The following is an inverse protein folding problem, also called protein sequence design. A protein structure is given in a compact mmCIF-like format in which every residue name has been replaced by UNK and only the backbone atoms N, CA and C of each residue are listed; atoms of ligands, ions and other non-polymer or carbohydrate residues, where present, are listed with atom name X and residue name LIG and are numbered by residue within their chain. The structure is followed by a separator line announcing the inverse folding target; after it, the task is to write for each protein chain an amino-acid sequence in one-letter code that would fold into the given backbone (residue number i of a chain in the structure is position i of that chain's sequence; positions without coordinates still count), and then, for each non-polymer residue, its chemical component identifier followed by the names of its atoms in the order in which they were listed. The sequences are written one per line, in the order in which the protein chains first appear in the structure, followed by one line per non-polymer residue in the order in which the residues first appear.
data_IF_069774709224
#
_entry.id   IF_069774709224
#
_cell.length_a   1.000
_cell.length_b   1.000
_cell.length_c   1.000
_cell.angle_alpha   90.00
_cell.angle_beta   90.00
_cell.angle_gamma   90.00
#
_symmetry.space_group_name_H-M   'P 1'
#
loop_
_entity.id
_entity.type
_entity.pdbx_description
1 polymer ?
#
# COMPACT_ATOMS: atom_id res chain seq x y z
N UNK A 1 -3.51 18.77 3.35
CA UNK A 1 -1.63 18.23 3.06
C UNK A 1 -1.57 19.74 3.80
N UNK A 2 -0.31 20.08 4.28
CA UNK A 2 0.27 21.56 4.51
C UNK A 2 0.79 22.11 3.38
N UNK A 3 0.82 21.56 2.17
CA UNK A 3 1.33 21.93 0.97
C UNK A 3 -0.14 22.14 -0.12
N UNK A 4 -0.47 22.24 0.89
CA UNK A 4 -2.26 22.33 -0.10
C UNK A 4 -2.65 21.06 -1.04
N UNK A 5 -2.52 20.29 -1.20
CA UNK A 5 -2.38 18.70 -1.88
C UNK A 5 -3.61 18.28 -1.40
N UNK A 6 -4.79 18.51 -2.05
CA UNK A 6 -5.58 17.37 -1.58
C UNK A 6 -5.74 16.01 -1.62
N UNK A 7 -5.94 15.34 -0.91
CA UNK A 7 -6.08 13.78 -0.96
C UNK A 7 -7.69 13.01 -0.83
N UNK A 8 -7.83 12.61 -2.08
CA UNK A 8 -9.13 11.31 -2.25
C UNK A 8 -9.04 10.42 -1.34
N UNK A 9 -10.22 10.48 -0.20
CA UNK A 9 -10.46 8.83 0.34
C UNK A 9 -11.71 8.15 0.21
N UNK A 10 -11.69 6.91 0.64
CA UNK A 10 -12.81 6.56 0.84
C UNK A 10 -13.24 5.93 2.66
N UNK A 11 -14.09 5.81 3.02
CA UNK A 11 -14.45 5.39 4.45
C UNK A 11 -15.66 4.76 4.34
N UNK A 12 -15.35 3.53 5.64
CA UNK A 12 -16.52 2.88 5.93
C UNK A 12 -16.34 2.75 7.66
N UNK A 13 -17.74 2.97 7.96
CA UNK A 13 -17.84 2.43 9.25
C UNK A 13 -18.07 3.82 10.17
N UNK A 14 -18.13 4.00 11.70
CA UNK A 14 -18.61 5.18 12.05
C UNK A 14 -17.34 5.88 12.42
N UNK A 15 -17.49 7.52 12.82
CA UNK A 15 -16.35 7.92 13.30
C UNK A 15 -15.94 7.55 15.41
N UNK A 16 -15.03 7.72 15.47
CA UNK A 16 -14.99 6.78 17.46
C UNK A 16 -14.97 5.41 17.14
N UNK A 17 -15.40 4.57 15.93
CA UNK A 17 -14.73 3.32 16.34
C UNK A 17 -13.39 2.81 15.83
N UNK A 18 -12.80 1.82 16.38
CA UNK A 18 -11.61 1.58 16.33
C UNK A 18 -10.82 1.97 14.53
N UNK A 19 -10.10 2.79 14.80
CA UNK A 19 -9.19 3.30 13.51
C UNK A 19 -8.27 2.41 12.42
N UNK A 20 -8.33 2.08 10.87
CA UNK A 20 -7.86 1.24 10.34
C UNK A 20 -7.58 1.99 9.53
N UNK A 21 -6.33 2.55 8.85
CA UNK A 21 -5.68 3.40 7.53
C UNK A 21 -5.32 2.35 6.72
N UNK A 22 -5.60 2.12 5.27
CA UNK A 22 -4.96 1.35 4.51
C UNK A 22 -4.44 2.16 3.00
N UNK A 23 -3.07 1.65 3.07
CA UNK A 23 -2.65 2.40 1.63
C UNK A 23 -1.70 1.72 0.76
N UNK A 24 -2.22 2.19 -0.59
CA UNK A 24 -2.23 1.48 -1.72
C UNK A 24 -0.48 1.25 -1.82
N UNK A 25 -0.37 0.33 -3.25
CA UNK A 25 0.90 -0.15 -3.83
C UNK A 25 1.01 1.20 -4.68
N UNK A 26 2.22 1.55 -5.17
CA UNK A 26 2.24 2.37 -6.84
C UNK A 26 2.06 1.77 -7.41
N UNK A 27 1.39 3.12 -8.65
CA UNK A 27 0.49 2.78 -9.92
C UNK A 27 -0.87 2.40 -9.21
N UNK A 28 -1.21 1.55 -8.08
CA UNK A 28 -2.43 1.24 -7.65
C UNK A 28 -3.32 2.81 -7.11
N UNK A 29 -4.43 2.62 -6.11
CA UNK A 29 -5.60 3.62 -5.71
C UNK A 29 -5.93 2.89 -4.98
N UNK A 30 -6.69 3.63 -4.22
CA UNK A 30 -7.63 3.51 -3.15
C UNK A 30 -8.59 2.48 -3.07
N UNK A 31 -9.07 2.24 -4.66
CA UNK A 31 -10.01 1.39 -5.20
C UNK A 31 -9.29 -0.11 -4.65
N UNK A 32 -8.22 -0.31 -4.71
CA UNK A 32 -7.45 -1.57 -4.17
C UNK A 32 -8.06 -2.30 -2.85
N UNK A 33 -8.16 -1.46 -2.38
CA UNK A 33 -8.85 -1.95 -0.92
C UNK A 33 -10.87 -1.67 -0.47
N UNK A 34 -11.34 -1.41 -1.62
CA UNK A 34 -12.70 -1.45 -1.76
C UNK A 34 -13.47 -2.82 -0.70
N UNK A 35 -13.14 -3.16 -1.32
CA UNK A 35 -13.31 -4.54 -0.88
C UNK A 35 -13.19 -4.73 0.96
N UNK A 36 -11.92 -4.74 1.10
CA UNK A 36 -11.33 -4.89 2.61
C UNK A 36 -12.12 -3.31 3.67
N UNK A 37 -12.37 -2.18 2.83
CA UNK A 37 -12.59 -1.41 3.54
C UNK A 37 -14.06 -1.17 4.19
N UNK A 38 -14.25 -1.93 3.37
CA UNK A 38 -16.07 -2.85 3.23
C UNK A 38 -16.29 -3.74 3.97
N UNK A 39 -15.33 -4.56 3.91
CA UNK A 39 -15.21 -5.66 5.12
C UNK A 39 -15.54 -4.80 6.72
N UNK A 40 -13.82 -4.41 6.53
CA UNK A 40 -13.95 -3.88 7.87
C UNK A 40 -14.88 -2.97 8.78
N UNK A 41 -15.67 -1.94 8.10
CA UNK A 41 -16.63 -1.37 8.01
C UNK A 41 -18.10 -2.33 8.79
N UNK A 42 -18.10 -3.04 8.21
CA UNK A 42 -19.37 -4.29 8.57
C UNK A 42 -19.02 -5.13 9.57
N UNK A 43 -17.41 -5.07 10.37
CA UNK A 43 -17.15 -5.77 11.36
C UNK A 43 -16.69 -4.38 12.42
N UNK A 44 -17.61 -3.52 12.26
CA UNK A 44 -17.05 -2.23 13.41
C UNK A 44 -15.86 -1.52 13.46
N UNK A 45 -15.08 -1.18 12.59
CA UNK A 45 -14.17 -0.32 12.12
C UNK A 45 -14.19 0.92 11.53
N UNK A 46 -13.58 1.98 12.34
CA UNK A 46 -13.28 3.19 10.92
C UNK A 46 -12.38 2.99 9.99
N UNK A 47 -12.79 2.43 8.75
CA UNK A 47 -11.75 1.93 8.17
C UNK A 47 -11.63 3.14 6.78
N UNK A 48 -10.29 3.73 6.23
CA UNK A 48 -10.44 4.61 5.78
C UNK A 48 -8.83 4.53 4.82
N UNK A 49 -9.42 4.56 3.35
CA UNK A 49 -8.10 4.22 2.19
C UNK A 49 -8.22 5.87 1.46
N UNK A 50 -6.68 6.13 1.17
CA UNK A 50 -6.86 7.12 0.33
C UNK A 50 -5.89 7.08 -0.82
N UNK A 51 -6.28 7.92 -1.82
CA UNK A 51 -4.99 7.61 -2.74
C UNK A 51 -3.24 8.40 -2.06
N UNK A 52 -2.51 7.95 -2.55
CA UNK A 52 -1.98 8.57 -2.38
C UNK A 52 -1.33 9.99 -3.44
N UNK A 53 -0.76 10.63 -2.75
CA UNK A 53 -0.28 12.37 -3.48
C UNK A 53 0.02 11.46 -5.04
N UNK A 54 -0.54 12.33 -6.37
CA UNK A 54 0.12 11.96 -7.44
C UNK A 54 -0.45 10.54 -7.84
N UNK A 55 -1.64 9.81 -7.35
CA UNK A 55 -1.98 9.35 -7.71
C UNK A 55 -3.39 8.86 -7.35
N UNK A 56 -4.31 8.45 -8.61
CA UNK A 56 -6.29 8.22 -8.46
C UNK A 56 -6.65 9.81 -8.57
N UNK A 57 -7.36 10.21 -7.68
CA UNK A 57 -8.24 11.10 -7.41
C UNK A 57 -7.63 12.58 -6.90
N UNK A 58 -6.57 11.99 -5.61
CA UNK A 58 -5.60 12.91 -5.03
C UNK A 58 -4.95 14.06 -6.17
N UNK A 59 -4.73 15.23 -5.88
CA UNK A 59 -3.81 15.73 -6.25
C UNK A 59 -2.24 15.52 -6.61
N UNK A 60 -2.41 16.31 -8.03
CA UNK A 60 -0.64 16.20 -8.11
C UNK A 60 0.22 17.30 -7.25
N UNK A 61 1.53 16.60 -6.80
CA UNK A 61 2.38 18.06 -6.64
C UNK A 61 3.02 18.89 -7.21
N UNK A 62 2.69 20.14 -7.07
CA UNK A 62 3.33 21.24 -7.92
C UNK A 62 4.67 20.98 -8.30
N UNK A 63 5.44 21.14 -7.01
CA UNK A 63 6.92 20.72 -6.64
C UNK A 63 6.74 19.23 -6.35
N UNK A 64 7.11 18.26 -7.80
CA UNK A 64 7.04 17.12 -7.53
C UNK A 64 7.96 15.83 -6.66
N UNK A 65 7.84 16.56 -5.55
CA UNK A 65 8.47 15.78 -4.35
C UNK A 65 7.50 14.62 -4.03
N UNK A 66 7.40 13.16 -4.00
CA UNK A 66 7.57 12.26 -3.73
C UNK A 66 8.37 11.53 -3.30
N UNK A 67 9.21 11.62 -2.31
CA UNK A 67 9.72 11.27 -1.59
C UNK A 67 9.50 10.40 -0.27
N UNK A 68 9.47 9.35 0.24
CA UNK A 68 8.85 8.77 1.46
C UNK A 68 8.53 9.27 2.79
N UNK A 69 9.55 10.35 2.65
CA UNK A 69 9.19 11.32 3.68
C UNK A 69 8.12 12.35 3.48
N UNK A 70 7.79 12.50 2.00
CA UNK A 70 6.98 13.50 1.84
C UNK A 70 5.42 12.21 2.17
N UNK A 71 5.69 11.41 1.88
CA UNK A 71 4.44 10.45 1.58
C UNK A 71 3.87 10.14 3.27
N UNK A 72 5.56 9.51 4.25
CA UNK A 72 4.74 9.56 5.42
C UNK A 72 4.22 10.70 6.27
N UNK A 73 5.13 12.49 5.72
CA UNK A 73 3.27 13.47 6.81
C UNK A 73 2.67 13.75 5.94
N UNK A 74 2.16 12.70 4.56
CA UNK A 74 0.85 12.94 4.22
C UNK A 74 -0.21 11.91 5.26
N UNK A 75 1.01 10.75 5.48
CA UNK A 75 0.13 10.08 6.17
C UNK A 75 -0.03 10.44 8.04
N UNK A 76 1.19 11.11 8.38
CA UNK A 76 0.94 11.54 9.59
C UNK A 76 -0.16 12.38 9.75
N UNK A 77 -0.38 13.45 8.69
CA UNK A 77 -1.82 14.37 8.64
C UNK A 77 -3.63 13.43 9.35
N UNK A 78 -3.17 12.51 8.16
CA UNK A 78 -4.35 11.69 8.12
C UNK A 78 -4.36 11.04 8.92
N UNK A 79 -4.00 10.34 9.85
CA UNK A 79 -3.63 9.31 11.10
C UNK A 79 -4.16 10.63 12.28
N UNK A 80 -3.57 11.69 12.43
CA UNK A 80 -4.07 13.07 13.09
C UNK A 80 -5.11 13.46 13.13
N UNK A 81 -6.11 12.63 12.06
CA UNK A 81 -7.55 13.19 12.11
C UNK A 81 -8.55 11.73 12.65
N UNK A 82 -8.10 10.41 13.19
CA UNK A 82 -8.36 9.77 13.58
C UNK A 82 -8.55 10.30 15.13
N UNK A 83 -9.54 9.74 16.21
CA UNK A 83 -9.84 9.26 16.98
C UNK A 83 -9.05 9.34 18.38
N UNK A 84 -8.40 8.24 17.98
CA UNK A 84 -7.03 7.49 18.25
C UNK A 84 -6.12 6.72 17.43
N UNK A 85 -4.65 6.58 17.92
CA UNK A 85 -3.68 6.02 17.37
C UNK A 85 -4.66 4.89 16.20
N UNK A 86 -4.54 5.09 15.17
CA UNK A 86 -5.00 3.82 13.89
C UNK A 86 -4.20 2.66 13.82
N UNK A 87 -4.60 1.58 13.11
CA UNK A 87 -3.87 0.30 12.40
C UNK A 87 -3.77 0.54 11.50
N UNK A 88 -2.64 0.42 10.99
CA UNK A 88 -1.74 1.10 9.86
C UNK A 88 -1.58 0.01 8.74
N UNK A 89 -2.15 -0.26 7.62
CA UNK A 89 -1.77 -1.61 6.78
C UNK A 89 -1.49 -0.88 5.46
N UNK A 90 0.04 -1.39 5.11
CA UNK A 90 0.40 -0.74 3.85
C UNK A 90 1.03 -1.78 2.61
N UNK A 91 0.85 -1.79 1.77
CA UNK A 91 0.67 -2.77 0.58
C UNK A 91 2.08 -2.03 -0.09
N UNK A 92 3.26 -2.73 -0.57
CA UNK A 92 4.33 -2.22 -1.10
C UNK A 92 4.74 -0.97 -0.97
N UNK A 93 4.56 0.48 -1.91
CA UNK A 93 5.02 1.34 -1.36
C UNK A 93 4.28 2.13 -0.24
N UNK A 94 2.94 1.58 -0.08
CA UNK A 94 2.05 2.45 1.28
C UNK A 94 2.88 1.48 2.18
N UNK A 95 3.35 0.35 2.63
CA UNK A 95 3.87 -0.49 3.88
C UNK A 95 5.42 0.21 3.92
N UNK A 96 5.88 1.00 2.91
CA UNK A 96 7.20 1.46 2.91
C UNK A 96 6.65 3.14 3.26
N UNK A 97 6.05 3.20 3.29
CA UNK A 97 5.28 4.76 3.94
C UNK A 97 4.83 4.56 5.18
N UNK A 98 4.23 3.61 5.17
CA UNK A 98 4.12 3.41 7.07
C UNK A 98 5.32 3.48 7.84
N UNK A 99 6.05 2.37 7.35
CA UNK A 99 7.09 2.16 8.08
C UNK A 99 8.42 3.87 8.28
N UNK A 100 8.41 4.36 7.22
CA UNK A 100 8.82 5.68 7.55
C UNK A 100 8.32 6.89 8.23
N UNK A 101 7.14 6.65 8.36
CA UNK A 101 5.70 7.53 9.21
C UNK A 101 5.82 6.61 11.01
N UNK A 102 6.18 5.68 10.85
CA UNK A 102 6.11 5.31 12.44
C UNK A 102 7.67 5.31 12.77
N UNK A 103 7.92 5.33 11.61
CA UNK A 103 9.83 5.14 12.38
C UNK A 103 10.29 6.41 13.01
N UNK A 104 9.55 7.48 12.54
CA UNK A 104 9.73 8.80 12.60
C UNK A 104 8.77 9.13 14.17
N UNK A 105 7.63 8.05 14.16
CA UNK A 105 6.53 8.18 15.53
C UNK A 105 6.31 6.61 16.11
N UNK A 106 7.79 6.40 16.71
CA UNK A 106 7.84 4.96 16.78
C UNK A 106 6.24 4.26 17.94
N UNK A 107 6.01 5.23 18.44
CA UNK A 107 4.86 4.97 19.91
C UNK A 107 3.74 5.58 19.90
N UNK A 108 3.72 6.78 19.09
CA UNK A 108 2.46 7.21 19.12
C UNK A 108 1.47 7.58 17.33
N UNK A 109 2.42 7.51 16.46
CA UNK A 109 1.45 7.28 15.38
C UNK A 109 0.19 6.24 15.06
N UNK A 110 0.36 5.14 15.82
CA UNK A 110 -0.09 3.68 14.99
C UNK A 110 -0.21 2.53 16.40
N UNK A 111 -1.34 2.12 16.60
CA UNK A 111 -1.39 0.80 17.48
C UNK A 111 -0.61 -0.40 17.27
N UNK A 112 -0.82 -0.54 15.70
CA UNK A 112 0.12 -1.94 14.90
C UNK A 112 -0.18 -1.56 13.42
N UNK A 113 1.11 -2.12 13.19
CA UNK A 113 1.61 -1.73 11.45
C UNK A 113 1.25 -3.22 10.61
N UNK A 114 0.65 -3.11 9.47
CA UNK A 114 0.69 -4.68 8.54
C UNK A 114 1.26 -3.82 7.66
N UNK A 115 2.49 -4.73 7.15
CA UNK A 115 2.68 -4.41 6.15
C UNK A 115 2.73 -5.78 5.10
N UNK A 116 2.27 -5.25 3.76
CA UNK A 116 1.58 -6.14 2.79
C UNK A 116 2.87 -6.61 1.44
N UNK A 117 3.12 -7.41 1.46
CA UNK A 117 4.05 -8.09 0.15
C UNK A 117 5.31 -6.75 0.36
N UNK A 118 5.79 -6.61 1.17
CA UNK A 118 6.89 -5.54 1.00
C UNK A 118 7.96 -5.89 2.35
N UNK A 119 9.29 -5.46 1.99
CA UNK A 119 9.91 -5.69 3.42
C UNK A 119 10.83 -4.39 2.64
N UNK A 120 11.55 -3.87 3.76
CA UNK A 120 13.00 -2.86 3.37
C UNK A 120 13.98 -3.02 1.87
N UNK A 121 14.30 -4.56 2.37
CA UNK A 121 15.23 -5.03 1.41
C UNK A 121 14.32 -5.61 0.36
N UNK A 122 14.04 -5.55 -0.80
CA UNK A 122 13.27 -6.04 -1.89
C UNK A 122 13.71 -7.02 -2.78
N UNK A 123 13.80 -8.02 -3.54
CA UNK A 123 14.32 -8.43 -4.37
C UNK A 123 14.68 -7.47 -5.45
N UNK A 124 15.50 -7.99 -6.21
CA UNK A 124 16.13 -6.76 -7.27
C UNK A 124 15.30 -7.35 -8.43
N UNK A 125 14.95 -8.39 -8.89
CA UNK A 125 14.47 -9.12 -10.28
C UNK A 125 13.20 -8.86 -10.03
N UNK A 126 12.25 -8.61 -8.90
CA UNK A 126 11.06 -8.21 -8.61
C UNK A 126 10.32 -6.82 -8.89
N UNK A 127 11.59 -6.45 -8.37
CA UNK A 127 12.13 -4.46 -8.02
C UNK A 127 12.05 -4.38 -9.54
N UNK A 128 12.51 -4.53 -10.15
CA UNK A 128 13.15 -4.56 -11.75
C UNK A 128 11.83 -4.43 -12.79
N UNK A 129 10.90 -5.75 -12.20
CA UNK A 129 9.78 -5.98 -13.35
C UNK A 129 8.64 -5.43 -12.95
N UNK A 130 8.47 -4.53 -11.51
CA UNK A 130 7.70 -3.50 -11.27
C UNK A 130 7.73 -2.17 -11.70
N UNK A 131 9.47 -1.64 -11.65
CA UNK A 131 9.67 -0.57 -12.13
C UNK A 131 9.44 -0.67 -13.91
N UNK A 132 9.24 -1.69 -14.17
CA UNK A 132 9.88 -1.77 -15.64
C UNK A 132 7.87 -1.49 -16.11
N UNK A 133 7.13 -2.19 -15.40
CA UNK A 133 6.02 -1.89 -15.81
C UNK A 133 5.24 -0.62 -15.64
N UNK A 134 5.52 0.20 -14.38
CA UNK A 134 5.15 1.05 -13.92
C UNK A 134 5.80 2.86 -14.73
N UNK A 135 6.80 2.42 -15.31
CA UNK A 135 7.75 3.15 -16.34
C UNK A 135 7.10 2.98 -17.87
N UNK A 136 6.84 1.89 -18.19
CA UNK A 136 6.22 1.92 -19.22
C UNK A 136 5.09 2.43 -19.72
N UNK A 137 4.36 2.34 -20.37
CA UNK A 137 3.31 2.76 -21.24
C UNK A 137 2.63 4.49 -21.03
N UNK A 138 4.97 4.97 -21.70
CA UNK A 138 4.49 6.62 -21.15
C UNK A 138 3.78 7.63 -22.00
N UNK A 139 3.58 6.55 -23.43
CA UNK A 139 2.76 7.88 -24.50
C UNK A 139 1.01 6.79 -24.22
N UNK A 140 1.15 6.16 -22.97
CA UNK A 140 -0.54 5.97 -23.21
C UNK A 140 -0.85 5.02 -23.75
N UNK A 141 -1.82 4.29 -24.21
CA UNK A 141 -2.89 3.21 -24.59
C UNK A 141 -3.42 3.58 -25.73
N UNK A 142 -3.73 3.05 -26.70
CA UNK A 142 -4.98 3.54 -27.95
C UNK A 142 -6.17 3.31 -26.99
N UNK A 143 -6.73 2.05 -26.87
CA UNK A 143 -7.81 1.35 -26.05
C UNK A 143 -7.55 0.92 -24.69
N UNK A 144 -8.87 0.43 -24.15
CA UNK A 144 -8.86 -0.75 -22.88
C UNK A 144 -8.16 -1.96 -23.07
N UNK A 145 -8.29 -2.48 -24.19
CA UNK A 145 -7.49 -3.79 -24.79
C UNK A 145 -6.00 -4.01 -24.82
N UNK A 146 -5.64 -2.84 -25.06
CA UNK A 146 -4.13 -2.74 -24.85
C UNK A 146 -3.84 -2.51 -23.36
N UNK A 147 -4.13 -1.32 -22.58
CA UNK A 147 -3.93 -1.59 -21.52
C UNK A 147 -4.35 -2.99 -20.47
N UNK A 148 -5.35 -3.82 -21.04
CA UNK A 148 -5.48 -5.15 -20.50
C UNK A 148 -4.42 -5.56 -20.93
N UNK A 149 -3.78 -5.98 -21.95
CA UNK A 149 -3.20 -7.14 -22.66
C UNK A 149 -1.80 -6.39 -21.46
N UNK A 150 -1.17 -5.23 -21.45
CA UNK A 150 -0.24 -4.53 -20.76
C UNK A 150 -0.30 -5.67 -18.99
N UNK A 151 -1.50 -5.19 -18.46
CA UNK A 151 -1.53 -5.64 -17.13
C UNK A 151 -1.63 -7.04 -17.23
N UNK A 152 -2.43 -7.70 -17.90
CA UNK A 152 -2.18 -9.26 -17.69
C UNK A 152 -0.70 -9.99 -18.04
N UNK A 153 0.24 -8.96 -19.32
CA UNK A 153 1.50 -9.39 -19.24
C UNK A 153 2.71 -9.05 -18.02
N UNK A 154 2.31 -8.13 -16.91
CA UNK A 154 2.79 -8.06 -15.93
C UNK A 154 2.66 -9.00 -14.87
N UNK A 155 0.53 -9.84 -15.10
CA UNK A 155 0.51 -10.49 -13.94
C UNK A 155 -0.14 -11.75 -14.64
N UNK A 156 0.95 -12.74 -15.23
CA UNK A 156 1.04 -13.79 -15.86
C UNK A 156 -0.08 -15.04 -14.91
N UNK A 157 0.05 -14.81 -13.76
CA UNK A 157 -0.68 -16.03 -12.71
C UNK A 157 -1.91 -15.27 -12.98
N UNK A 158 -2.53 -14.46 -13.03
CA UNK A 158 -4.12 -14.11 -13.21
C UNK A 158 -4.51 -13.74 -14.68
N UNK A 159 -5.92 -14.34 -14.76
CA UNK A 159 -6.46 -14.46 -15.98
C UNK A 159 -6.54 -12.85 -16.23
N UNK A 160 -6.62 -12.79 -17.86
CA UNK A 160 -6.55 -11.44 -18.44
C UNK A 160 -8.86 -11.11 -17.93
N UNK A 161 -9.02 -9.89 -17.92
CA UNK A 161 -9.75 -9.69 -17.57
C UNK A 161 -10.62 -10.17 -18.78
N UNK A 162 -11.99 -10.50 -18.97
CA UNK A 162 -12.87 -10.55 -20.09
C UNK A 162 -13.70 -9.39 -20.49
N UNK A 163 -14.21 -8.28 -19.18
CA UNK A 163 -14.72 -6.79 -19.46
C UNK A 163 -13.63 -6.00 -19.22
N UNK A 164 -12.64 -5.49 -19.63
CA UNK A 164 -11.40 -4.46 -18.99
C UNK A 164 -12.16 -3.00 -18.56
N UNK A 165 -13.42 -3.03 -18.52
CA UNK A 165 -14.11 -1.40 -17.98
C UNK A 165 -13.65 -1.36 -16.34
N UNK A 166 -13.57 -2.29 -15.90
CA UNK A 166 -12.60 -2.18 -14.67
C UNK A 166 -11.36 -1.47 -14.62
N UNK A 167 -10.31 -1.32 -15.37
CA UNK A 167 -9.60 -0.71 -15.47
C UNK A 167 -9.54 0.97 -15.49
N UNK A 168 -10.99 1.23 -16.06
CA UNK A 168 -10.83 2.68 -16.14
C UNK A 168 -10.85 3.59 -14.30
N UNK A 169 -10.43 2.53 -13.91
CA UNK A 169 -10.26 2.81 -12.41
C UNK A 169 -8.85 3.85 -12.07
N UNK A 170 -7.74 3.14 -13.15
CA UNK A 170 -6.60 3.38 -12.99
C UNK A 170 -6.17 3.96 -14.43
N UNK A 171 -6.84 4.81 -15.25
CA UNK A 171 -6.88 5.16 -16.34
C UNK A 171 -7.13 6.67 -16.73
N UNK A 172 -6.87 7.18 -17.18
CA UNK A 172 -7.55 8.68 -18.01
C UNK A 172 -6.99 9.23 -19.06
N UNK A 173 -8.60 9.79 -19.76
CA UNK A 173 -8.19 9.82 -21.00
C UNK A 173 -7.34 11.18 -21.08
N UNK A 174 -6.88 11.35 -22.34
CA UNK A 174 -6.33 12.64 -22.23
C UNK A 174 -6.24 13.59 -23.05
N UNK A 175 -5.62 14.60 -23.58
CA UNK A 175 -6.43 15.55 -24.69
C UNK A 175 -5.22 15.15 -25.58
N UNK A 176 -4.42 13.84 -25.78
CA UNK A 176 -3.94 13.25 -26.99
C UNK A 176 -5.00 12.47 -27.54
N UNK A 177 -5.61 12.02 -27.41
CA UNK A 177 -7.05 10.62 -27.33
C UNK A 177 -6.81 9.45 -27.03
N UNK A 178 -5.41 9.48 -25.96
CA UNK A 178 -5.00 7.96 -25.53
C UNK A 178 -5.54 7.42 -24.24
N UNK A 179 -5.60 6.95 -23.37
CA UNK A 179 -6.07 6.19 -21.90
C UNK A 179 -4.23 6.19 -21.24
N UNK A 180 -4.16 7.08 -20.19
CA UNK A 180 -3.12 7.06 -19.39
C UNK A 180 -3.05 6.44 -18.11
N UNK A 181 -2.14 6.40 -17.86
CA UNK A 181 -2.05 5.50 -16.36
C UNK A 181 -2.82 7.10 -15.46
N UNK A 182 -3.50 6.67 -14.33
CA UNK A 182 -3.75 7.52 -13.44
C UNK A 182 -2.60 8.68 -12.63
N UNK A 183 -1.66 8.10 -12.44
CA UNK A 183 -0.54 8.40 -11.79
C UNK A 183 0.17 9.60 -12.67
N UNK A 184 1.35 10.79 -11.71
CA UNK A 184 1.92 11.54 -12.19
C UNK A 184 3.14 10.70 -12.79
N UNK A 185 3.54 11.10 -14.12
CA UNK A 185 4.50 10.32 -15.01
C UNK A 185 6.20 10.48 -13.98
N UNK A 186 6.05 11.66 -12.96
CA UNK A 186 7.00 12.28 -12.10
C UNK A 186 7.19 11.47 -11.11
N UNK A 187 6.51 10.69 -10.98
CA UNK A 187 6.39 9.94 -9.30
C UNK A 187 7.48 8.93 -9.74
N UNK A 188 7.43 7.71 -10.04
CA UNK A 188 8.11 6.71 -10.34
C UNK A 188 9.97 7.15 -11.53
N UNK A 189 10.93 7.74 -10.68
CA UNK A 189 11.72 7.91 -10.67
C UNK A 189 13.11 6.80 -10.49
N UNK A 190 14.02 6.87 -11.81
CA UNK A 190 14.70 5.74 -11.66
C UNK A 190 15.67 6.21 -10.36
N UNK A 191 15.71 4.84 -9.46
CA UNK A 191 16.71 5.11 -8.31
C UNK A 191 18.36 4.12 -8.82
N UNK A 192 19.44 4.92 -7.87
CA UNK A 192 20.49 3.78 -8.44
C UNK A 192 20.42 2.52 -7.18
N UNK A 193 21.65 1.57 -7.17
CA UNK A 193 21.24 0.54 -6.12
C UNK A 193 21.69 1.41 -4.89
N UNK A 194 22.84 2.23 -4.83
CA UNK A 194 23.22 3.06 -3.67
C UNK A 194 22.08 3.85 -3.28
N UNK A 195 21.09 4.18 -3.98
CA UNK A 195 20.31 4.80 -3.20
C UNK A 195 18.67 4.19 -2.54
N UNK A 196 18.70 2.97 -3.32
CA UNK A 196 18.02 2.00 -2.73
C UNK A 196 18.62 1.17 -1.35
N UNK A 197 19.65 0.93 -1.46
CA UNK A 197 20.32 0.35 -0.37
C UNK A 197 20.75 1.39 1.06
N UNK A 198 20.50 2.87 0.63
CA UNK A 198 20.47 3.76 1.95
C UNK A 198 19.53 3.85 2.35
N UNK A 199 18.12 4.24 1.46
CA UNK A 199 17.16 3.65 1.78
C UNK A 199 16.81 2.62 2.70
N UNK A 200 16.78 1.58 2.09
CA UNK A 200 16.51 -0.08 2.84
C UNK A 200 17.35 -0.20 4.72
N UNK A 201 18.45 0.11 4.42
CA UNK A 201 18.98 0.60 5.58
C UNK A 201 18.23 1.69 6.96
N UNK A 202 18.31 3.21 6.48
CA UNK A 202 17.70 3.60 6.90
C UNK A 202 16.51 2.76 7.61
N UNK A 203 15.52 2.73 7.01
CA UNK A 203 14.51 1.91 7.65
C UNK A 203 14.64 0.75 8.86
N UNK A 204 15.54 -0.03 8.11
CA UNK A 204 15.86 -1.34 9.05
C UNK A 204 16.90 -0.62 10.13
N UNK A 205 17.31 0.87 10.30
CA UNK A 205 17.91 1.33 11.73
C UNK A 205 16.96 1.96 12.34
N UNK A 206 15.95 2.20 11.73
CA UNK A 206 14.25 2.59 12.71
C UNK A 206 13.96 1.55 13.20
N UNK A 207 14.23 0.60 12.70
CA UNK A 207 12.99 -0.35 13.49
C UNK A 207 13.21 -1.10 14.75
N UNK A 208 14.53 -0.98 15.20
CA UNK A 208 14.47 -0.90 17.01
C UNK A 208 13.99 -0.76 17.48
N UNK A 209 13.53 0.98 17.35
CA UNK A 209 12.71 2.01 18.28
C UNK A 209 10.76 1.54 17.97
N UNK A 210 10.54 0.81 16.94
CA UNK A 210 9.31 0.65 16.87
C UNK A 210 8.86 -0.54 18.25
N UNK A 211 7.71 0.00 18.36
CA UNK A 211 7.71 -0.95 19.86
C UNK A 211 5.99 -1.31 19.62
N UNK A 212 5.69 -0.77 18.63
CA UNK A 212 4.38 -1.67 18.24
C UNK A 212 4.24 -3.08 17.79
N UNK A 213 2.74 -3.81 17.73
CA UNK A 213 2.56 -4.74 17.12
C UNK A 213 2.82 -4.73 15.52
N UNK A 214 3.11 -5.68 15.09
CA UNK A 214 3.90 -5.68 13.26
C UNK A 214 3.33 -7.06 12.90
N UNK A 215 2.70 -6.96 11.56
CA UNK A 215 2.99 -8.63 11.05
C UNK A 215 2.74 -7.91 9.51
N UNK A 216 4.01 -8.96 9.11
CA UNK A 216 3.85 -8.75 7.40
C UNK A 216 3.20 -10.20 6.69
N UNK A 217 2.23 -9.90 5.51
CA UNK A 217 1.60 -10.58 5.03
C UNK A 217 2.26 -10.71 3.66
N UNK A 218 2.77 -12.04 2.93
CA UNK A 218 2.82 -11.56 1.27
C UNK A 218 2.26 -12.93 1.08
N UNK A 219 2.12 -13.05 -0.20
CA UNK A 219 2.02 -13.88 -1.43
C UNK A 219 2.99 -15.08 -1.36
N UNK A 220 2.42 -16.34 -1.38
CA UNK A 220 3.44 -17.55 -1.36
C UNK A 220 4.09 -17.59 -3.12
N UNK A 221 4.19 -16.77 -3.89
CA UNK A 221 4.49 -16.67 -5.14
C UNK A 221 4.94 -14.97 -5.32
N UNK A 222 5.21 -14.50 -4.26
CA UNK A 222 5.65 -13.27 -4.36
C UNK A 222 7.23 -13.15 -4.50
N UNK A 223 7.50 -12.62 -5.68
CA UNK A 223 9.22 -12.36 -6.46
C UNK A 223 9.33 -11.05 -5.73
N UNK A 224 8.68 -10.34 -4.91
CA UNK A 224 9.31 -9.09 -4.68
C UNK A 224 9.75 -8.93 -2.89
N UNK A 225 9.15 -10.18 -2.15
CA UNK A 225 9.56 -10.25 -0.53
C UNK A 225 10.69 -11.50 -0.43
N UNK A 226 12.03 -11.70 -0.37
CA UNK A 226 12.76 -12.83 -0.51
C UNK A 226 12.58 -13.28 1.56
N UNK A 227 12.89 -14.46 1.45
CA UNK A 227 13.24 -15.14 2.59
C UNK A 227 14.26 -14.63 3.61
N UNK A 228 15.44 -13.54 2.92
CA UNK A 228 16.29 -12.86 3.05
C UNK A 228 15.75 -11.39 3.94
N UNK A 229 15.33 -11.17 3.16
CA UNK A 229 14.01 -9.69 3.49
C UNK A 229 13.70 -9.92 4.72
N UNK A 230 12.80 -11.15 4.84
CA UNK A 230 12.26 -11.20 5.97
C UNK A 230 13.08 -11.40 7.15
N UNK A 231 13.98 -12.93 7.33
CA UNK A 231 14.81 -12.27 8.66
C UNK A 231 15.72 -11.44 8.69
N UNK A 232 15.97 -10.36 7.52
CA UNK A 232 16.73 -9.39 8.53
C UNK A 232 15.72 -7.71 9.01
N UNK A 233 14.52 -8.24 8.65
CA UNK A 233 13.30 -7.46 9.04
C UNK A 233 13.12 -7.98 10.75
N UNK A 234 13.20 -9.02 10.56
CA UNK A 234 12.67 -10.10 11.84
C UNK A 234 13.98 -9.60 12.67
N UNK A 235 15.22 -9.18 12.30
CA UNK A 235 16.06 -9.33 13.61
C UNK A 235 16.12 -7.57 13.63
N UNK A 236 15.52 -7.15 13.36
CA UNK A 236 15.23 -5.91 13.52
C UNK A 236 14.11 -5.11 14.54
N UNK A 237 13.30 -5.99 13.71
CA UNK A 237 11.64 -6.09 14.59
C UNK A 237 11.06 -7.50 14.85
N UNK A 238 11.69 -7.74 16.47
CA UNK A 238 11.66 -8.92 17.16
C UNK A 238 10.25 -9.66 16.90
N UNK A 239 9.75 -8.36 17.42
CA UNK A 239 7.80 -8.87 17.51
C UNK A 239 6.89 -9.08 15.86
N UNK A 240 7.67 -8.62 14.64
CA UNK A 240 7.13 -9.35 13.72
C UNK A 240 6.34 -10.60 14.06
N UNK A 241 4.76 -10.53 13.35
CA UNK A 241 4.34 -11.81 12.54
C UNK A 241 4.30 -11.71 11.46
N UNK A 242 4.63 -13.05 10.48
CA UNK A 242 4.60 -13.61 9.59
C UNK A 242 3.65 -14.19 9.09
N UNK A 243 2.72 -13.72 8.15
CA UNK A 243 1.73 -14.78 7.69
C UNK A 243 2.06 -15.13 5.90
N UNK A 244 1.61 -16.00 5.09
CA UNK A 244 1.59 -15.95 4.33
C UNK A 244 -0.04 -16.52 3.57
N UNK A 245 -0.36 -15.50 2.23
CA UNK A 245 -0.98 -15.92 1.21
C UNK A 245 -1.08 -17.17 0.54
N UNK A 246 -1.75 -18.31 0.42
CA UNK A 246 -1.51 -19.24 -0.58
C UNK A 246 -1.82 -18.59 -2.24
N UNK A 247 -1.31 -19.13 -3.11
CA UNK A 247 -1.30 -18.73 -4.37
C UNK A 247 -1.84 -17.46 -4.88
N UNK A 248 -1.00 -15.79 -3.94
CA UNK A 248 -1.28 -14.83 -4.03
C UNK A 248 0.37 -14.61 -4.77
N UNK A 249 0.76 -13.47 -5.76
CA UNK A 249 2.15 -13.37 -6.15
C UNK A 249 2.09 -11.52 -5.31
N UNK A 250 2.64 -10.92 -5.98
CA UNK A 250 2.34 -9.54 -5.22
C UNK A 250 1.40 -8.72 -4.99
N UNK A 251 -0.03 -9.02 -5.90
CA UNK A 251 -0.63 -8.15 -5.76
C UNK A 251 -2.16 -8.99 -5.14
N UNK A 252 -1.33 -8.75 -3.84
CA UNK A 252 -2.89 -9.78 -2.51
C UNK A 252 -3.41 -8.82 -3.13
N UNK A 253 -3.46 -7.67 -2.00
CA UNK A 253 -4.60 -6.80 -2.39
C UNK A 253 -5.14 -6.37 -3.31
N UNK A 254 -6.63 -6.63 -3.44
CA UNK A 254 -7.33 -6.55 -4.77
C UNK A 254 -7.43 -7.60 -5.86
N UNK A 255 -6.84 -8.85 -5.50
CA UNK A 255 -6.88 -9.94 -6.15
C UNK A 255 -7.52 -11.07 -5.50
N UNK A 256 -7.18 -11.50 -3.87
CA UNK A 256 -7.15 -12.31 -2.88
C UNK A 256 -8.07 -11.47 -1.59
N UNK A 257 -8.86 -10.56 -1.98
CA UNK A 257 -9.45 -10.07 -1.18
C UNK A 257 -9.84 -10.93 0.07
N UNK A 258 -10.35 -12.09 0.30
CA UNK A 258 -11.06 -12.81 0.89
C UNK A 258 -9.90 -13.54 1.79
N UNK A 259 -8.69 -14.06 1.22
CA UNK A 259 -7.78 -14.48 1.11
C UNK A 259 -7.09 -13.56 2.38
N UNK A 260 -6.47 -12.60 2.01
CA UNK A 260 -5.94 -11.42 2.12
C UNK A 260 -6.65 -10.64 3.94
N UNK A 261 -8.56 -11.04 3.48
CA UNK A 261 -9.01 -10.29 5.07
C UNK A 261 -8.84 -11.56 6.17
N UNK A 262 -8.92 -12.81 5.76
CA UNK A 262 -8.31 -13.92 6.55
C UNK A 262 -7.37 -14.00 7.15
N UNK A 263 -6.26 -13.63 6.75
CA UNK A 263 -5.09 -13.67 7.01
C UNK A 263 -4.60 -12.44 7.92
N UNK A 264 -5.87 -11.21 8.09
CA UNK A 264 -5.26 -10.17 9.17
C UNK A 264 -6.20 -9.95 9.87
N UNK A 265 -6.96 -10.56 9.93
CA UNK A 265 -8.56 -10.42 10.83
C UNK A 265 -8.13 -10.31 12.28
N UNK A 266 -7.34 -12.52 12.58
CA UNK A 266 -7.27 -12.26 13.75
C UNK A 266 -5.99 -11.31 14.33
N UNK A 267 -5.29 -10.71 13.79
CA UNK A 267 -4.20 -9.80 13.76
C UNK A 267 -4.74 -8.56 14.78
N UNK A 268 -5.83 -8.20 13.64
CA UNK A 268 -6.71 -6.87 13.85
C UNK A 268 -7.68 -7.08 15.28
N UNK A 269 -8.11 -8.37 15.58
CA UNK A 269 -8.77 -8.74 16.74
C UNK A 269 -8.20 -8.07 18.20
N UNK A 270 -6.79 -8.88 18.11
CA UNK A 270 -5.63 -8.72 18.84
C UNK A 270 -5.68 -7.72 18.84
N UNK A 271 -5.32 -6.41 18.15
CA UNK A 271 -4.73 -5.35 18.44
C UNK A 271 -4.86 -3.96 17.86
N UNK A 272 -6.26 -3.95 17.40
CA UNK A 272 -7.32 -2.85 16.85
C UNK A 272 -7.99 -2.29 17.94
N UNK A 273 -8.15 -2.64 19.28
CA UNK A 273 -9.01 -2.29 20.17
C UNK A 273 -10.15 -2.48 20.28
N UNK A 274 -11.35 -3.05 19.24
CA UNK A 274 -12.80 -3.35 19.71
C UNK A 274 -12.51 -4.21 20.97
N UNK A 275 -13.59 -3.27 22.13
CA UNK A 275 -13.67 -4.07 23.00
C UNK A 275 -14.80 -4.82 23.07
N UNK A 276 -14.44 -6.13 23.93
CA UNK A 276 -15.32 -6.94 23.24
C UNK A 276 -16.95 -7.04 23.42
N UNK A 277 -17.42 -6.06 23.67
CA UNK A 277 -18.80 -5.58 23.73
C UNK A 277 -19.69 -5.24 22.22
N UNK A 278 -18.67 -5.58 20.75
CA UNK A 278 -19.32 -5.27 19.54
C UNK A 278 -19.33 -6.51 18.74
N UNK A 279 -19.02 -7.35 19.11
CA UNK A 279 -19.02 -9.15 18.60
C UNK A 279 -20.16 -9.93 19.39
N UNK A 280 -21.50 -9.18 18.78
CA UNK A 280 -22.37 -10.05 19.37
C UNK A 280 -23.58 -10.16 17.77
#
# INVERSE_FOLDING_TARGET
MSDGVALAATVSGERGQAAVILLHGGGQTRHSWQGTVKKLGTLGYHALAFDARGHGDSDWSAKPDYSYDRLAEDLETVASKMADAPVIIGASMGGMTAMHAIGRHPTTLARAMVLVDIAPRVDPKGLKRVNDFLNGYRDGFADLEEAADAVAAYNPHRPRPQNPRGLMKNLRLRDDGRLHWHWDPRFFRERSDEQRERSAKRLLDMCPDIAIPALLVFGAQSDVVSAEGIEELRARLPQLEVGTVPGAGHMIAGDRNDAFNGAITPFLERHAGLDGAQIA
#
